data_IF_448636380744
#
_entry.id   IF_448636380744
#
_cell.length_a   1.000
_cell.length_b   1.000
_cell.length_c   1.000
_cell.angle_alpha   90.00
_cell.angle_beta   90.00
_cell.angle_gamma   90.00
#
_symmetry.space_group_name_H-M   'P 1'
#
loop_
_entity.id
_entity.type
_entity.pdbx_description
1 polymer ?
#
# COMPACT_ATOMS: atom_id res chain seq x y z
N UNK A 1 -46.48 2.96 23.39
CA UNK A 1 -45.26 3.09 23.09
C UNK A 1 -44.75 4.51 23.36
N UNK A 2 -43.98 5.18 24.33
CA UNK A 2 -43.44 6.17 24.13
C UNK A 2 -42.48 6.24 22.79
N UNK A 3 -41.79 7.09 21.97
CA UNK A 3 -40.69 6.95 21.03
C UNK A 3 -40.04 7.25 21.89
N UNK A 4 -38.84 6.55 22.12
CA UNK A 4 -37.49 7.04 22.98
C UNK A 4 -36.35 7.11 21.92
N UNK A 5 -36.53 8.25 20.94
CA UNK A 5 -35.54 8.16 19.86
C UNK A 5 -34.24 7.79 20.48
N UNK A 6 -33.53 7.66 21.96
CA UNK A 6 -32.43 7.11 22.19
C UNK A 6 -32.29 5.99 21.68
N UNK A 7 -33.70 4.92 22.24
CA UNK A 7 -33.42 3.73 21.91
C UNK A 7 -33.25 3.45 19.98
N UNK A 8 -33.64 3.97 19.27
CA UNK A 8 -33.34 3.42 18.05
C UNK A 8 -32.07 4.36 17.71
N UNK A 9 -32.17 5.48 18.09
CA UNK A 9 -30.16 5.78 18.37
C UNK A 9 -29.17 4.89 18.60
N UNK A 10 -29.88 4.27 19.65
CA UNK A 10 -28.31 2.70 20.07
C UNK A 10 -28.67 1.88 18.99
N UNK A 11 -29.78 1.62 18.67
CA UNK A 11 -29.94 0.00 17.22
C UNK A 11 -29.43 0.48 16.20
N UNK A 12 -29.17 2.05 15.86
CA UNK A 12 -28.60 2.18 14.95
C UNK A 12 -27.45 2.31 14.57
N UNK A 13 -26.52 3.27 16.08
CA UNK A 13 -25.02 3.13 16.36
C UNK A 13 -24.67 1.39 16.32
N UNK A 14 -25.33 0.45 16.96
CA UNK A 14 -25.05 -0.95 17.00
C UNK A 14 -25.16 -1.63 15.57
N UNK A 15 -26.14 -0.98 14.63
CA UNK A 15 -26.24 -1.85 13.48
C UNK A 15 -24.89 -0.57 12.33
N UNK A 16 -24.53 0.22 12.86
CA UNK A 16 -23.06 0.89 12.08
C UNK A 16 -22.05 -0.13 12.78
N UNK A 17 -22.10 -0.56 13.71
CA UNK A 17 -20.44 -0.75 14.08
C UNK A 17 -20.83 -2.24 14.04
N UNK A 18 -21.90 -3.05 13.43
CA UNK A 18 -21.88 -4.21 12.39
C UNK A 18 -22.04 -4.09 11.32
N UNK A 19 -22.08 -3.34 10.77
CA UNK A 19 -21.55 -2.87 9.54
C UNK A 19 -20.51 -3.24 9.17
N UNK A 20 -19.51 -2.24 9.71
CA UNK A 20 -18.52 -2.10 9.80
C UNK A 20 -17.41 -3.15 9.98
N UNK A 21 -17.64 -4.16 10.41
CA UNK A 21 -17.44 -5.75 10.70
C UNK A 21 -17.52 -6.62 9.39
N UNK A 22 -18.24 -5.93 8.38
CA UNK A 22 -18.69 -6.53 7.16
C UNK A 22 -17.75 -6.12 5.75
N UNK A 23 -16.81 -5.03 6.32
CA UNK A 23 -16.10 -4.66 5.58
C UNK A 23 -14.68 -5.26 4.73
N UNK A 24 -14.41 -5.16 3.92
CA UNK A 24 -12.98 -6.16 3.46
C UNK A 24 -11.65 -4.84 3.74
N UNK A 25 -12.30 -3.72 3.44
CA UNK A 25 -10.90 -2.88 3.69
C UNK A 25 -10.43 -2.55 4.89
N UNK A 26 -9.01 -2.72 5.32
CA UNK A 26 -9.25 -2.48 6.68
C UNK A 26 -9.05 -0.68 7.13
N UNK A 27 -8.84 0.18 6.07
CA UNK A 27 -9.32 1.19 6.20
C UNK A 27 -10.24 1.65 6.31
N UNK A 28 -11.61 1.07 5.17
CA UNK A 28 -13.34 1.21 5.88
C UNK A 28 -13.38 0.81 7.46
N UNK A 29 -13.00 -0.62 7.59
CA UNK A 29 -13.54 -1.26 8.26
C UNK A 29 -13.02 -0.22 9.95
N UNK A 30 -11.86 0.23 9.58
CA UNK A 30 -11.33 1.06 11.20
C UNK A 30 -11.96 2.55 11.25
N UNK A 31 -12.47 3.10 9.69
CA UNK A 31 -12.93 4.72 9.41
C UNK A 31 -14.90 4.22 10.57
N UNK A 32 -15.35 3.20 9.69
CA UNK A 32 -16.57 2.66 10.15
C UNK A 32 -16.65 2.51 12.10
N UNK A 33 -15.75 2.09 12.09
CA UNK A 33 -16.21 1.11 13.49
C UNK A 33 -15.75 2.37 14.15
N UNK A 34 -15.03 3.15 13.56
CA UNK A 34 -14.75 4.63 14.46
C UNK A 34 -15.89 5.43 14.80
N UNK A 35 -16.85 5.72 13.86
CA UNK A 35 -18.04 6.49 13.82
C UNK A 35 -18.67 5.82 14.70
N UNK A 36 -18.95 4.44 14.66
CA UNK A 36 -20.20 3.52 15.03
C UNK A 36 -19.66 3.58 16.66
N UNK A 37 -18.32 3.19 17.27
CA UNK A 37 -17.87 3.47 18.48
C UNK A 37 -18.02 5.17 18.94
N UNK A 38 -18.17 6.21 17.92
CA UNK A 38 -18.43 7.45 18.54
C UNK A 38 -20.15 7.41 18.91
N UNK A 39 -20.65 7.32 17.73
CA UNK A 39 -22.31 7.36 17.98
C UNK A 39 -22.38 6.01 19.71
N UNK A 40 -21.80 5.22 19.52
CA UNK A 40 -22.75 4.29 20.52
C UNK A 40 -21.91 4.68 22.10
N UNK A 41 -20.84 5.35 21.64
CA UNK A 41 -20.26 5.89 23.03
C UNK A 41 -21.17 7.19 23.37
N UNK A 42 -22.26 8.19 22.73
CA UNK A 42 -22.97 8.96 22.71
C UNK A 42 -23.98 8.27 23.18
N UNK A 43 -24.61 7.28 22.84
CA UNK A 43 -25.57 6.44 23.48
C UNK A 43 -25.59 6.51 24.86
N UNK A 44 -24.49 5.53 25.20
CA UNK A 44 -24.23 5.55 25.89
C UNK A 44 -23.91 6.26 27.46
N UNK A 45 -23.77 7.33 27.08
CA UNK A 45 -23.94 8.40 28.03
C UNK A 45 -25.24 8.97 27.78
N UNK A 46 -26.35 8.88 27.17
CA UNK A 46 -27.47 9.00 27.23
C UNK A 46 -28.42 8.02 28.23
N UNK A 47 -27.98 6.90 28.51
CA UNK A 47 -27.77 5.82 28.95
C UNK A 47 -27.48 5.68 30.64
N UNK A 48 -26.59 7.00 30.99
CA UNK A 48 -26.22 6.95 31.94
C UNK A 48 -25.14 5.51 32.27
N UNK A 49 -24.56 5.11 30.84
CA UNK A 49 -23.53 3.81 30.55
C UNK A 49 -22.18 4.30 31.26
N UNK A 50 -21.88 4.85 31.91
CA UNK A 50 -20.37 5.10 32.14
C UNK A 50 -19.06 4.37 31.63
N UNK A 51 -19.67 2.61 31.99
CA UNK A 51 -18.35 1.88 31.03
C UNK A 51 -18.41 1.59 29.86
N UNK A 52 -19.78 1.57 29.32
CA UNK A 52 -19.92 1.35 27.99
C UNK A 52 -19.16 2.34 27.08
N UNK A 53 -19.47 3.58 27.32
CA UNK A 53 -19.37 4.88 27.16
C UNK A 53 -17.46 4.75 27.00
N UNK A 54 -16.81 4.67 28.25
CA UNK A 54 -15.42 4.38 28.43
C UNK A 54 -14.63 3.40 27.30
N UNK A 55 -15.28 2.21 27.23
CA UNK A 55 -14.96 1.48 26.64
C UNK A 55 -15.55 1.66 24.70
N UNK A 56 -16.43 2.29 24.11
CA UNK A 56 -16.33 2.74 22.85
C UNK A 56 -15.56 3.84 22.67
N UNK A 57 -15.09 4.73 23.63
CA UNK A 57 -14.27 6.11 23.67
C UNK A 57 -12.41 5.08 23.32
N UNK A 58 -12.54 4.41 24.29
CA UNK A 58 -11.33 3.27 24.63
C UNK A 58 -11.17 2.84 22.75
N UNK A 59 -11.94 1.93 22.24
CA UNK A 59 -11.88 1.55 20.93
C UNK A 59 -12.02 1.97 19.74
N UNK A 60 -12.59 3.83 19.80
CA UNK A 60 -12.22 4.66 18.93
C UNK A 60 -10.67 5.13 18.74
N UNK A 61 -10.04 5.29 20.32
CA UNK A 61 -8.83 5.36 20.27
C UNK A 61 -8.03 4.60 19.13
N UNK A 62 -8.30 3.15 19.96
CA UNK A 62 -7.45 2.06 18.91
C UNK A 62 -7.58 1.96 17.53
N UNK A 63 -8.67 2.47 16.92
CA UNK A 63 -8.76 2.98 15.72
C UNK A 63 -8.18 3.89 15.18
N UNK A 64 -7.94 5.03 16.37
CA UNK A 64 -7.10 6.44 15.56
C UNK A 64 -5.74 5.88 15.28
N UNK A 65 -5.22 4.87 16.25
CA UNK A 65 -3.78 4.78 16.09
C UNK A 65 -3.36 3.47 15.13
N UNK A 66 -4.47 2.78 14.67
CA UNK A 66 -4.23 1.83 13.55
C UNK A 66 -4.35 2.20 13.14
N UNK A 67 -5.49 3.50 12.18
CA UNK A 67 -5.70 4.30 10.70
C UNK A 67 -4.57 4.93 10.83
N UNK A 68 -3.42 5.41 11.60
CA UNK A 68 -1.96 6.41 11.69
C UNK A 68 -0.99 5.80 11.42
N UNK A 69 -1.40 4.54 12.27
CA UNK A 69 0.06 3.74 11.04
C UNK A 69 0.08 2.66 9.95
N UNK A 70 -1.40 2.86 9.27
CA UNK A 70 -1.23 2.79 7.95
C UNK A 70 -1.34 3.86 6.64
N UNK A 71 -1.45 5.01 7.52
CA UNK A 71 -1.25 5.74 6.54
C UNK A 71 0.26 6.38 7.00
N UNK A 72 1.19 6.25 8.03
CA UNK A 72 2.31 6.53 7.80
C UNK A 72 2.99 5.67 7.87
N UNK A 73 2.52 4.40 7.26
CA UNK A 73 3.34 3.16 7.10
C UNK A 73 4.41 3.22 5.67
N UNK A 74 6.06 3.24 6.39
CA UNK A 74 6.77 3.93 5.24
C UNK A 74 6.97 2.90 4.04
N UNK A 75 6.93 3.42 2.83
CA UNK A 75 7.11 2.69 2.12
C UNK A 75 8.52 1.77 1.57
N UNK A 76 8.17 0.46 1.16
CA UNK A 76 9.27 -0.65 1.17
C UNK A 76 9.90 -1.02 -0.11
N UNK A 77 10.73 -0.23 -0.35
CA UNK A 77 11.21 -0.61 -1.81
C UNK A 77 12.53 -2.30 -1.35
N UNK A 78 12.45 -2.60 -2.58
CA UNK A 78 13.51 -3.79 -2.73
C UNK A 78 13.64 -4.14 -3.91
N UNK A 79 15.31 -4.37 -4.46
CA UNK A 79 15.46 -5.04 -5.62
C UNK A 79 15.35 -6.11 -5.52
N UNK A 80 15.17 -7.20 -6.43
CA UNK A 80 14.72 -8.76 -6.62
C UNK A 80 15.34 -9.00 -8.01
N UNK A 81 16.62 -10.13 -7.82
CA UNK A 81 16.88 -10.67 -9.44
C UNK A 81 15.57 -10.90 -10.09
N UNK A 82 15.30 -10.84 -11.78
CA UNK A 82 14.97 -11.39 -12.35
C UNK A 82 15.61 -11.63 -13.34
N UNK A 83 14.33 -12.76 -14.10
CA UNK A 83 15.46 -13.80 -15.26
C UNK A 83 14.72 -12.53 -16.45
N UNK A 84 15.56 -12.39 -17.57
CA UNK A 84 14.96 -11.92 -18.95
C UNK A 84 14.29 -13.11 -19.45
N UNK A 85 14.61 -14.08 -19.41
CA UNK A 85 13.75 -15.62 -20.30
C UNK A 85 13.10 -15.78 -19.10
N UNK A 86 11.92 -15.16 -17.91
CA UNK A 86 11.17 -15.33 -17.25
C UNK A 86 9.61 -14.73 -17.89
N UNK A 87 8.34 -15.50 -17.56
CA UNK A 87 7.11 -15.21 -18.22
C UNK A 87 6.84 -14.39 -18.15
N UNK A 88 7.27 -13.74 -16.44
CA UNK A 88 6.44 -12.14 -16.13
C UNK A 88 7.49 -11.03 -16.46
N UNK A 89 9.08 -11.59 -16.78
CA UNK A 89 9.64 -10.49 -17.26
C UNK A 89 9.59 -10.21 -18.34
N UNK A 90 9.04 -11.01 -19.70
CA UNK A 90 8.24 -10.68 -20.75
C UNK A 90 7.08 -10.05 -21.05
N UNK A 91 6.34 -10.75 -20.09
CA UNK A 91 4.47 -9.87 -19.83
C UNK A 91 5.03 -8.36 -19.75
N UNK A 92 5.83 -8.29 -18.61
CA UNK A 92 6.10 -6.62 -18.31
C UNK A 92 7.04 -6.23 -19.45
N UNK A 93 7.54 -6.31 -19.97
CA UNK A 93 8.34 -5.47 -21.00
C UNK A 93 6.74 -5.52 -22.27
N UNK A 94 6.28 -6.35 -22.37
CA UNK A 94 5.12 -6.47 -23.73
C UNK A 94 4.10 -5.17 -23.18
N UNK A 95 3.95 -5.12 -22.23
CA UNK A 95 2.55 -4.27 -21.08
C UNK A 95 3.66 -2.83 -21.33
N UNK A 96 4.25 -2.76 -21.14
CA UNK A 96 5.08 -1.13 -20.92
C UNK A 96 6.01 -1.21 -22.64
N UNK A 97 5.72 -1.39 -23.29
CA UNK A 97 6.65 -1.86 -24.71
C UNK A 97 6.65 -0.29 -25.46
N UNK A 98 5.52 0.10 -25.38
CA UNK A 98 5.83 1.87 -26.34
C UNK A 98 6.45 2.40 -25.31
N UNK A 99 6.70 2.49 -24.02
CA UNK A 99 7.18 3.17 -23.40
C UNK A 99 9.02 3.14 -22.98
N UNK A 100 9.00 1.83 -22.92
CA UNK A 100 10.38 1.09 -23.22
C UNK A 100 11.21 1.76 -24.47
N UNK A 101 10.73 1.38 -25.56
CA UNK A 101 11.24 1.71 -26.75
C UNK A 101 11.91 2.88 -26.54
N UNK A 102 11.25 3.98 -26.07
CA UNK A 102 11.36 5.44 -26.07
C UNK A 102 13.06 5.49 -25.63
N UNK A 103 13.70 4.22 -25.10
CA UNK A 103 14.97 4.32 -23.96
C UNK A 103 15.83 3.48 -24.78
N UNK A 104 15.38 2.35 -25.34
CA UNK A 104 16.27 1.14 -25.61
C UNK A 104 15.46 0.33 -26.67
N UNK A 105 16.18 -0.51 -27.20
CA UNK A 105 15.27 -1.46 -28.01
C UNK A 105 14.87 -2.41 -27.22
N UNK A 106 13.65 -3.30 -27.67
CA UNK A 106 13.51 -4.07 -26.69
C UNK A 106 13.97 -5.44 -27.31
N UNK A 107 14.64 -5.51 -27.68
CA UNK A 107 15.33 -6.50 -28.96
C UNK A 107 16.55 -7.00 -28.03
N UNK A 108 17.48 -5.87 -27.97
CA UNK A 108 18.46 -5.88 -26.68
C UNK A 108 18.45 -6.21 -26.12
N UNK A 109 17.28 -6.24 -24.96
CA UNK A 109 17.06 -6.61 -23.23
C UNK A 109 17.43 -7.82 -23.20
N UNK A 110 16.79 -8.81 -24.27
CA UNK A 110 16.96 -10.00 -24.42
C UNK A 110 18.62 -10.58 -24.32
N UNK A 111 19.63 -10.19 -24.66
CA UNK A 111 20.70 -10.25 -24.35
C UNK A 111 21.72 -9.78 -22.68
N UNK A 112 20.65 -9.06 -22.37
CA UNK A 112 21.03 -8.78 -20.93
C UNK A 112 21.60 -9.79 -20.39
N UNK A 113 22.23 -10.03 -19.52
CA UNK A 113 22.99 -11.20 -18.32
C UNK A 113 22.18 -11.04 -17.31
N UNK A 114 22.24 -9.54 -16.80
CA UNK A 114 21.54 -9.46 -15.28
C UNK A 114 20.33 -8.54 -15.80
N UNK A 115 19.06 -8.74 -14.67
CA UNK A 115 17.99 -8.28 -14.64
C UNK A 115 17.60 -7.98 -13.25
N UNK A 116 17.03 -6.68 -12.69
CA UNK A 116 16.39 -6.65 -11.34
C UNK A 116 14.87 -6.20 -11.76
N UNK A 117 13.89 -6.72 -10.73
CA UNK A 117 12.80 -6.08 -10.33
C UNK A 117 12.66 -4.72 -9.42
N UNK A 118 12.28 -3.77 -9.85
CA UNK A 118 12.49 -2.58 -8.39
C UNK A 118 11.08 -2.86 -7.98
N UNK A 119 10.82 -3.34 -6.36
CA UNK A 119 9.36 -3.47 -5.65
C UNK A 119 9.53 -2.45 -4.92
N UNK A 120 8.05 -1.39 -5.19
CA UNK A 120 7.55 -1.09 -4.08
C UNK A 120 6.14 -1.46 -3.45
N UNK A 121 6.54 -1.74 -2.49
CA UNK A 121 5.14 -2.19 -0.88
C UNK A 121 5.04 -3.59 -1.97
N UNK A 122 6.25 -4.41 -2.28
CA UNK A 122 6.11 -5.63 -2.84
C UNK A 122 5.03 -5.92 -4.43
N UNK A 123 4.95 -4.51 -4.88
CA UNK A 123 4.59 -4.53 -6.23
C UNK A 123 5.68 -4.44 -6.97
N UNK A 124 5.63 -4.79 -8.10
CA UNK A 124 6.67 -4.02 -9.01
C UNK A 124 6.19 -3.19 -9.34
N UNK A 125 7.47 -2.09 -9.70
CA UNK A 125 7.57 -0.94 -9.88
C UNK A 125 8.08 -0.56 -11.01
N UNK A 126 9.24 -1.29 -11.23
CA UNK A 126 9.77 -1.10 -12.35
C UNK A 126 11.21 -2.50 -12.70
N UNK A 127 11.49 -2.06 -13.89
CA UNK A 127 13.09 -2.71 -13.79
C UNK A 127 14.49 -2.24 -14.20
N UNK A 128 15.33 -3.05 -14.05
CA UNK A 128 17.22 -2.52 -13.95
C UNK A 128 17.38 -3.51 -14.94
N UNK A 129 18.03 -3.35 -16.07
CA UNK A 129 18.34 -4.20 -16.97
C UNK A 129 19.72 -4.11 -17.54
N UNK A 130 20.60 -4.72 -16.86
CA UNK A 130 22.25 -4.42 -17.56
C UNK A 130 22.98 -5.40 -17.79
N UNK A 131 24.38 -5.19 -18.27
CA UNK A 131 24.67 -6.23 -18.02
C UNK A 131 26.50 -6.27 -17.22
N UNK A 132 26.67 -7.14 -16.57
CA UNK A 132 27.85 -7.28 -16.11
C UNK A 132 29.09 -6.90 -16.39
N UNK A 133 29.81 -6.13 -16.47
CA UNK A 133 31.44 -6.35 -17.07
C UNK A 133 32.48 -6.81 -16.22
N UNK A 134 32.20 -6.35 -15.16
CA UNK A 134 33.56 -7.14 -14.01
C UNK A 134 32.03 -6.96 -12.62
N UNK A 135 32.88 -7.74 -11.58
CA UNK A 135 32.28 -8.12 -10.33
C UNK A 135 31.70 -6.60 -9.77
N UNK A 136 31.88 -5.92 -9.97
CA UNK A 136 31.10 -4.42 -9.46
C UNK A 136 31.23 -3.48 -9.88
N UNK A 137 30.45 -3.74 -11.31
CA UNK A 137 30.14 -2.61 -12.30
C UNK A 137 28.84 -3.59 -13.29
N UNK A 138 27.95 -2.78 -13.13
CA UNK A 138 26.55 -2.66 -14.08
C UNK A 138 26.55 -1.92 -14.76
N UNK A 139 26.68 -2.28 -16.37
CA UNK A 139 26.14 -1.32 -17.30
C UNK A 139 24.71 -1.43 -17.75
N UNK A 140 24.11 -0.48 -17.41
CA UNK A 140 22.50 -0.14 -17.86
C UNK A 140 22.24 0.32 -18.75
N UNK A 141 21.85 -1.14 -19.16
CA UNK A 141 20.94 -0.65 -20.53
C UNK A 141 19.27 -0.71 -20.64
N UNK A 142 18.79 -0.39 -19.63
CA UNK A 142 17.11 0.12 -18.88
C UNK A 142 16.89 0.28 -17.82
N UNK A 143 16.57 1.55 -17.34
CA UNK A 143 16.39 1.76 -16.33
C UNK A 143 14.68 2.23 -16.29
N UNK A 144 13.84 1.40 -16.09
CA UNK A 144 12.32 1.47 -16.22
C UNK A 144 11.56 2.08 -15.14
N UNK A 145 10.52 2.89 -15.07
CA UNK A 145 10.04 2.77 -14.25
C UNK A 145 8.21 2.81 -14.56
N UNK A 146 7.02 2.09 -13.97
CA UNK A 146 6.28 2.32 -14.69
C UNK A 146 5.03 3.88 -14.27
N UNK A 147 4.53 3.95 -15.45
CA UNK A 147 4.14 5.41 -14.87
C UNK A 147 3.44 5.87 -13.78
N UNK A 148 2.65 4.83 -13.00
CA UNK A 148 1.93 4.89 -11.61
C UNK A 148 2.98 5.08 -10.25
N UNK A 149 4.56 4.86 -10.51
CA UNK A 149 5.67 4.74 -9.71
C UNK A 149 6.08 5.55 -10.12
N UNK A 150 6.25 6.65 -11.08
CA UNK A 150 7.10 7.49 -11.40
C UNK A 150 7.16 8.74 -10.52
N UNK A 151 6.91 9.27 -9.42
CA UNK A 151 6.91 9.80 -8.36
C UNK A 151 8.26 10.60 -7.71
N UNK A 152 9.49 10.08 -8.47
CA UNK A 152 10.90 9.97 -8.24
C UNK A 152 11.00 9.42 -6.94
N UNK A 153 10.75 8.64 -6.24
CA UNK A 153 10.71 8.01 -4.43
C UNK A 153 11.91 6.75 -5.46
N UNK A 154 11.53 6.06 -6.28
CA UNK A 154 12.44 5.40 -6.45
C UNK A 154 14.05 5.21 -6.55
N UNK A 155 14.26 6.56 -7.62
CA UNK A 155 15.25 6.94 -7.89
C UNK A 155 16.19 7.10 -6.64
N UNK A 156 15.41 8.22 -5.52
CA UNK A 156 16.02 8.77 -5.11
C UNK A 156 16.49 7.82 -3.65
N UNK A 157 15.46 6.59 -3.40
CA UNK A 157 15.78 5.41 -2.72
C UNK A 157 17.48 4.92 -3.05
N UNK A 158 17.59 4.28 -4.39
CA UNK A 158 18.56 3.21 -4.66
C UNK A 158 19.64 4.56 -5.28
N UNK A 159 19.64 5.84 -5.70
CA UNK A 159 20.72 6.45 -5.50
C UNK A 159 20.76 6.92 -4.75
N UNK A 160 20.30 7.66 -4.03
CA UNK A 160 20.67 9.12 -3.12
C UNK A 160 20.94 8.81 -1.97
N UNK A 161 19.67 7.64 -1.15
CA UNK A 161 19.50 7.40 0.11
C UNK A 161 19.93 5.82 0.22
N UNK A 162 20.39 4.60 -0.74
CA UNK A 162 20.63 3.56 -0.09
C UNK A 162 21.28 2.83 -1.25
N UNK A 163 22.80 4.07 -1.67
CA UNK A 163 23.26 3.64 -3.00
C UNK A 163 24.38 1.74 -2.34
N UNK A 164 24.20 1.60 -1.68
CA UNK A 164 25.14 0.61 -1.20
C UNK A 164 23.54 -0.61 -1.82
N UNK A 165 22.57 -0.70 -1.82
CA UNK A 165 21.42 -1.77 -2.35
C UNK A 165 21.93 -1.80 -3.81
N UNK A 166 22.11 -1.14 -4.67
CA UNK A 166 22.62 -0.48 -5.90
C UNK A 166 23.88 -1.70 -6.33
#
# INVERSE_FOLDING_TARGET
>A
MEFDWVEWFGYLASLVVLVSLTMTSIVKLRVINFIGCLLFAAFAYFIDSYPTMLMNLGIAGINVYYLYGLYTAKERFKLIGASVDSEYFQHFVQTNQADIERQTDVGALKTADTAFYMLRNNSIAGVLVGNCNDSETLDIQLDFVTPEFRDMKIAHYYYESHPDVM
#
